data_IF_949734621737
#
_entry.id   IF_949734621737
#
_cell.length_a   1.000
_cell.length_b   1.000
_cell.length_c   1.000
_cell.angle_alpha   90.00
_cell.angle_beta   90.00
_cell.angle_gamma   90.00
#
_symmetry.space_group_name_H-M   'P 1'
#
loop_
_entity.id
_entity.type
_entity.pdbx_description
1 polymer ?
#
# COMPACT_ATOMS: atom_id res chain seq x y z
N UNK A 1 3.64 -0.43 5.37
CA UNK A 1 4.71 -1.64 5.21
C UNK A 1 5.39 -1.23 3.63
N UNK A 2 6.71 -0.97 3.56
CA UNK A 2 7.02 -0.91 2.60
C UNK A 2 7.62 -1.96 1.71
N UNK A 3 6.62 -3.41 0.91
CA UNK A 3 7.09 -3.89 0.03
C UNK A 3 6.16 -4.10 -0.65
N UNK A 4 6.25 -4.99 -1.90
CA UNK A 4 4.72 -5.25 -2.63
C UNK A 4 4.31 -3.94 -3.83
N UNK A 5 3.68 -4.45 -4.18
CA UNK A 5 2.43 -3.05 -4.62
C UNK A 5 2.53 -1.66 -4.01
N UNK A 6 2.94 -2.01 -2.61
CA UNK A 6 3.01 -0.38 -1.96
C UNK A 6 4.33 0.34 -1.84
N UNK A 7 5.45 -0.65 -2.24
CA UNK A 7 6.56 0.09 -2.65
C UNK A 7 6.61 1.04 -3.92
N UNK A 8 5.89 -0.10 -4.95
CA UNK A 8 5.46 1.19 -5.89
C UNK A 8 4.64 2.40 -6.19
N UNK A 9 3.66 2.18 -5.70
CA UNK A 9 2.99 2.88 -5.40
C UNK A 9 2.77 4.18 -4.25
N UNK A 10 4.13 3.88 -3.55
CA UNK A 10 4.55 5.16 -2.49
C UNK A 10 3.97 6.52 -2.48
N UNK A 11 4.43 6.54 -3.57
CA UNK A 11 4.46 8.50 -4.02
C UNK A 11 2.77 8.82 -3.96
N UNK A 12 1.90 7.56 -4.16
CA UNK A 12 0.57 7.69 -4.40
C UNK A 12 0.23 7.89 -3.05
N UNK A 13 0.59 6.76 -2.57
CA UNK A 13 -0.34 6.68 -1.14
C UNK A 13 0.44 8.00 -0.07
N UNK A 14 1.52 7.86 -0.10
CA UNK A 14 2.05 9.64 0.54
C UNK A 14 1.77 10.71 0.44
N UNK A 15 1.69 11.20 -1.04
CA UNK A 15 0.82 12.03 -0.87
C UNK A 15 -0.63 11.58 -0.42
N UNK A 16 -1.49 11.13 -0.50
CA UNK A 16 -2.90 11.00 -0.22
C UNK A 16 -2.65 11.04 1.11
N UNK A 17 -1.92 10.32 1.65
CA UNK A 17 -2.17 10.94 3.10
C UNK A 17 -1.85 11.85 4.11
N UNK A 18 -0.94 12.46 3.71
CA UNK A 18 0.23 13.63 3.97
C UNK A 18 -0.77 14.84 3.59
N UNK A 19 -2.09 14.87 2.40
CA UNK A 19 -2.76 15.80 2.18
C UNK A 19 -3.67 16.25 3.09
N UNK A 20 -4.07 14.68 3.77
CA UNK A 20 -5.22 14.45 4.85
C UNK A 20 -4.40 15.15 6.46
N UNK A 21 -3.32 15.30 6.07
CA UNK A 21 -2.99 15.96 7.19
C UNK A 21 -2.26 15.00 8.36
N UNK A 22 -2.46 13.38 8.04
CA UNK A 22 -0.84 12.61 8.18
C UNK A 22 0.38 12.62 8.33
N UNK A 23 0.82 12.20 9.15
CA UNK A 23 2.28 11.54 9.45
C UNK A 23 2.39 10.65 8.74
N UNK A 24 3.06 10.26 7.75
CA UNK A 24 3.63 8.77 6.83
C UNK A 24 4.78 8.32 7.62
N UNK A 25 4.37 6.97 8.29
CA UNK A 25 5.73 6.27 8.80
C UNK A 25 6.20 4.93 7.51
N UNK A 26 7.24 5.32 7.58
CA UNK A 26 7.47 3.57 6.28
C UNK A 26 7.92 2.83 7.29
N UNK A 27 7.97 1.14 7.23
CA UNK A 27 8.86 0.06 7.55
C UNK A 27 10.42 0.19 7.11
N UNK A 28 11.15 -0.57 7.61
CA UNK A 28 12.61 -0.34 7.05
C UNK A 28 12.38 -0.70 6.16
N UNK A 29 13.71 -0.67 4.95
CA UNK A 29 14.12 -1.32 3.98
C UNK A 29 14.17 -3.25 3.92
N UNK A 30 14.03 -3.26 3.03
CA UNK A 30 13.97 -5.26 3.09
C UNK A 30 15.00 -6.30 3.23
N UNK A 31 15.53 -6.26 5.01
CA UNK A 31 16.82 -7.31 4.52
C UNK A 31 16.33 -8.30 5.40
N UNK A 32 17.37 -9.63 5.93
CA UNK A 32 17.27 -10.64 6.26
C UNK A 32 17.15 -10.59 7.84
N UNK A 33 17.38 -9.64 8.72
CA UNK A 33 16.88 -9.63 9.90
C UNK A 33 15.16 -8.81 10.13
N UNK A 34 14.64 -8.11 8.67
CA UNK A 34 13.48 -7.55 8.96
C UNK A 34 12.68 -9.20 8.43
N UNK A 35 13.05 -10.08 7.97
CA UNK A 35 12.71 -11.23 7.23
C UNK A 35 12.61 -12.50 8.27
N UNK A 36 13.33 -12.21 9.38
CA UNK A 36 13.70 -12.98 10.73
C UNK A 36 12.66 -12.64 11.84
N UNK A 37 12.87 -11.27 11.92
CA UNK A 37 11.61 -10.50 12.34
C UNK A 37 9.92 -11.39 12.28
N UNK A 38 9.49 -11.10 11.37
CA UNK A 38 7.89 -11.83 10.86
C UNK A 38 8.14 -13.12 10.41
N UNK A 39 9.26 -13.71 11.12
CA UNK A 39 9.49 -15.40 9.93
C UNK A 39 7.70 -16.25 10.81
N UNK A 40 7.83 -16.26 12.08
CA UNK A 40 7.12 -16.91 13.16
C UNK A 40 5.23 -16.98 12.78
N UNK A 41 5.14 -15.41 11.84
CA UNK A 41 3.65 -15.16 11.65
C UNK A 41 3.52 -15.76 10.02
N UNK A 42 4.33 -16.22 9.26
CA UNK A 42 4.10 -16.91 7.83
C UNK A 42 3.48 -18.33 8.10
N UNK A 43 2.06 -18.53 7.58
CA UNK A 43 1.64 -19.25 7.76
C UNK A 43 1.67 -20.63 6.50
N UNK A 44 2.68 -20.45 5.55
CA UNK A 44 3.22 -21.21 4.63
C UNK A 44 4.57 -20.92 4.14
N UNK A 45 5.78 -21.93 3.74
CA UNK A 45 6.71 -21.75 2.91
C UNK A 45 6.04 -21.61 1.99
N UNK A 46 5.53 -22.30 1.18
CA UNK A 46 5.31 -22.22 -0.43
C UNK A 46 4.90 -20.48 -0.76
N UNK A 47 4.52 -19.69 -0.02
CA UNK A 47 4.67 -18.28 -0.85
C UNK A 47 5.82 -17.38 -0.98
N UNK A 48 5.97 -16.69 -2.20
CA UNK A 48 6.88 -16.11 -2.43
C UNK A 48 7.78 -15.31 -2.02
N UNK A 49 9.08 -15.23 -1.66
CA UNK A 49 9.68 -14.58 -0.77
C UNK A 49 9.51 -12.71 -0.19
N UNK A 50 8.85 -11.88 -1.42
CA UNK A 50 8.34 -10.96 -0.88
C UNK A 50 7.14 -10.99 -0.42
N UNK A 51 6.40 -12.08 -0.31
CA UNK A 51 5.22 -11.85 0.43
C UNK A 51 5.95 -11.90 2.03
N UNK A 52 6.67 -12.91 2.25
CA UNK A 52 7.38 -13.55 3.45
C UNK A 52 7.71 -11.92 4.29
N UNK A 53 8.59 -11.45 3.43
CA UNK A 53 8.92 -10.21 3.54
C UNK A 53 7.94 -9.14 4.49
N UNK A 54 6.57 -9.33 4.15
CA UNK A 54 5.80 -8.06 4.39
C UNK A 54 5.29 -8.36 5.92
N UNK A 55 5.35 -9.98 6.50
CA UNK A 55 5.38 -10.14 7.92
C UNK A 55 6.18 -9.61 8.53
N UNK A 56 7.52 -9.74 8.15
CA UNK A 56 8.25 -8.74 9.38
C UNK A 56 7.81 -6.83 9.21
N UNK A 57 7.95 -6.63 7.62
CA UNK A 57 7.33 -5.19 7.67
C UNK A 57 6.18 -4.60 8.81
N UNK A 58 5.23 -5.72 8.84
CA UNK A 58 3.70 -5.24 9.85
C UNK A 58 4.94 -5.29 11.37
N UNK A 59 5.47 -6.40 11.33
CA UNK A 59 5.77 -6.72 12.85
C UNK A 59 6.94 -5.52 13.25
N UNK A 60 7.64 -4.50 12.37
CA UNK A 60 8.49 -3.59 12.35
C UNK A 60 7.45 -2.20 12.54
N UNK A 61 6.24 -2.07 12.07
CA UNK A 61 5.78 -0.98 12.32
C UNK A 61 4.88 -1.10 13.31
N UNK A 62 4.64 -2.30 14.01
CA UNK A 62 3.93 -2.83 15.83
C UNK A 62 4.81 -2.52 16.51
N UNK A 63 5.92 -2.76 16.28
CA UNK A 63 7.02 -2.61 17.22
C UNK A 63 7.39 -0.59 17.07
N UNK A 64 7.57 -0.28 16.29
CA UNK A 64 7.52 1.15 15.95
C UNK A 64 6.51 2.05 16.87
N UNK A 65 5.20 1.35 16.94
CA UNK A 65 4.16 2.09 17.79
C UNK A 65 3.45 2.85 17.05
N UNK A 66 2.71 3.03 15.77
CA UNK A 66 2.13 3.47 14.58
C UNK A 66 0.62 3.38 15.54
N UNK A 67 0.18 4.34 15.24
CA UNK A 67 -1.73 4.38 15.66
C UNK A 67 -2.48 3.68 14.26
N UNK A 68 -1.80 3.37 13.20
CA UNK A 68 -2.48 2.83 12.76
C UNK A 68 -1.64 2.12 11.56
N UNK A 69 -2.20 1.01 11.00
CA UNK A 69 -1.12 0.24 9.59
C UNK A 69 -2.33 0.46 8.35
N UNK A 70 -1.88 1.16 7.29
CA UNK A 70 -2.99 0.91 6.03
C UNK A 70 -2.04 0.03 4.93
N UNK A 71 -2.71 -0.94 4.44
CA UNK A 71 -2.37 -1.81 3.63
C UNK A 71 -3.46 -2.43 2.75
N UNK A 72 -3.68 -2.18 1.59
CA UNK A 72 -5.02 -2.15 0.95
C UNK A 72 -5.09 -3.62 -0.20
N UNK A 73 -5.75 -4.08 -0.43
CA UNK A 73 -5.98 -5.44 -1.61
C UNK A 73 -6.32 -4.18 -2.99
N UNK A 74 -5.04 -4.40 -3.59
CA UNK A 74 -5.35 -4.26 -5.03
C UNK A 74 -5.32 -5.50 -6.22
N UNK A 75 -6.61 -5.38 -6.57
CA UNK A 75 -6.93 -6.67 -7.05
C UNK A 75 -5.86 -5.98 -8.80
N UNK A 76 -5.81 -4.88 -9.44
CA UNK A 76 -5.80 -4.33 -10.42
C UNK A 76 -4.41 -3.29 -10.12
N UNK A 77 -3.93 -3.09 -11.55
CA UNK A 77 -3.10 -2.08 -11.68
C UNK A 77 -2.92 -1.49 -12.57
N UNK A 78 -2.57 -0.31 -12.59
CA UNK A 78 -2.54 1.37 -13.38
C UNK A 78 -2.26 0.38 -14.91
N UNK A 79 -2.80 0.58 -16.38
CA UNK A 79 -2.63 0.27 -17.29
C UNK A 79 -1.79 1.22 -17.73
N UNK A 80 -0.40 0.76 -18.08
CA UNK A 80 0.88 1.48 -18.57
C UNK A 80 1.13 1.11 -20.23
N UNK A 81 -0.21 0.94 -20.98
CA UNK A 81 -0.64 0.60 -22.50
C UNK A 81 0.86 -0.18 -22.94
N UNK A 82 1.47 -1.59 -21.85
CA UNK A 82 2.47 -2.08 -22.26
C UNK A 82 2.54 -3.22 -22.26
N UNK A 83 0.80 -4.18 -22.21
CA UNK A 83 0.33 -5.45 -22.32
C UNK A 83 -0.96 -5.56 -21.95
N UNK A 84 -1.97 -6.73 -22.16
CA UNK A 84 -3.07 -6.41 -22.31
C UNK A 84 -3.98 -7.11 -20.69
N UNK A 85 -3.06 -7.40 -19.90
CA UNK A 85 -3.74 -8.02 -18.75
C UNK A 85 -2.50 -7.02 -17.38
N UNK A 86 -3.69 -6.60 -16.62
CA UNK A 86 -3.04 -5.57 -15.18
C UNK A 86 -3.37 -6.02 -13.96
N UNK A 87 -4.20 -7.43 -14.15
CA UNK A 87 -4.59 -7.71 -12.74
C UNK A 87 -3.16 -8.52 -12.04
N UNK A 88 -2.90 -7.87 -10.91
CA UNK A 88 -1.89 -8.46 -9.80
C UNK A 88 -2.08 -9.72 -9.77
N UNK A 89 -1.35 -10.04 -8.84
CA UNK A 89 -0.94 -11.65 -8.42
C UNK A 89 -1.60 -12.05 -7.30
N UNK A 90 -2.59 -12.88 -7.39
CA UNK A 90 -3.84 -13.55 -5.84
C UNK A 90 -2.45 -13.06 -4.57
N UNK A 91 -1.29 -13.25 -4.21
CA UNK A 91 -0.68 -12.38 -3.38
C UNK A 91 -0.67 -10.90 -3.43
N UNK A 92 -0.72 -10.35 -3.96
CA UNK A 92 -0.43 -8.62 -4.21
C UNK A 92 -2.14 -8.38 -3.63
N UNK A 93 -2.93 -9.17 -4.20
CA UNK A 93 -4.13 -8.54 -3.82
C UNK A 93 -4.53 -8.89 -3.22
N UNK A 94 -4.24 -10.32 -2.41
CA UNK A 94 -5.17 -10.18 -1.16
C UNK A 94 -4.39 -10.23 -0.23
N UNK A 95 -2.86 -10.22 0.37
CA UNK A 95 -2.02 -10.45 1.16
C UNK A 95 -2.36 -9.76 2.64
N UNK A 96 -2.93 -8.79 2.33
CA UNK A 96 -3.59 -7.66 4.01
C UNK A 96 -4.68 -8.73 4.36
N UNK A 97 -5.20 -9.48 3.80
CA UNK A 97 -6.33 -10.56 4.36
C UNK A 97 -5.61 -11.37 5.29
N UNK A 98 -4.45 -12.20 4.55
CA UNK A 98 -3.50 -13.21 5.40
C UNK A 98 -3.08 -12.75 6.50
N UNK A 99 -2.48 -11.54 6.34
CA UNK A 99 -1.57 -10.89 7.15
C UNK A 99 -2.60 -10.84 8.77
N UNK A 100 -3.71 -10.22 8.06
CA UNK A 100 -5.11 -9.86 9.27
C UNK A 100 -5.20 -11.24 9.97
N UNK A 101 -4.88 -12.29 9.41
CA UNK A 101 -5.26 -13.91 10.21
C UNK A 101 -4.62 -14.44 10.91
N UNK A 102 -3.18 -14.36 10.80
CA UNK A 102 -1.86 -14.68 10.60
C UNK A 102 -0.69 -13.35 12.03
N UNK A 103 -1.33 -12.54 12.13
CA UNK A 103 -0.58 -11.44 12.67
C UNK A 103 -1.26 -11.11 13.93
N UNK A 104 -1.57 -11.89 15.12
CA UNK A 104 -2.88 -11.37 16.20
C UNK A 104 -2.72 -9.95 16.59
N UNK A 105 -1.31 -9.62 16.25
CA UNK A 105 -1.35 -8.14 17.00
C UNK A 105 -2.19 -6.70 16.00
N UNK A 106 -2.70 -7.11 14.91
CA UNK A 106 -3.08 -6.80 14.07
C UNK A 106 -4.79 -5.98 14.28
N UNK A 107 -5.27 -6.65 15.38
CA UNK A 107 -6.15 -6.95 15.79
C UNK A 107 -6.53 -5.58 17.23
N UNK A 108 -5.15 -5.07 17.40
CA UNK A 108 -5.14 -4.07 18.37
C UNK A 108 -4.86 -3.59 17.93
N UNK A 109 -5.12 -2.71 16.88
CA UNK A 109 -4.39 -1.41 16.40
C UNK A 109 -5.29 -1.10 15.03
N UNK A 110 -5.62 -0.01 14.66
CA UNK A 110 -6.44 0.16 13.71
C UNK A 110 -5.83 -0.60 12.25
N UNK A 111 -5.77 -1.64 11.59
CA UNK A 111 -5.66 -1.60 10.48
C UNK A 111 -6.17 -2.04 9.30
N UNK A 112 -6.17 -1.20 8.08
CA UNK A 112 -6.82 -0.61 7.12
C UNK A 112 -6.63 -1.28 5.86
N UNK A 113 -7.72 -2.32 5.51
CA UNK A 113 -7.26 -3.30 4.35
C UNK A 113 -8.45 -2.84 3.16
N UNK A 114 -8.36 -1.96 2.60
CA UNK A 114 -9.57 -1.85 1.69
C UNK A 114 -9.54 -2.49 0.56
N UNK A 115 -10.71 -2.78 -0.38
CA UNK A 115 -10.57 -3.09 -1.58
C UNK A 115 -10.28 -1.92 -2.57
N UNK A 116 -9.37 -1.65 -3.63
CA UNK A 116 -9.24 -0.18 -4.12
C UNK A 116 -9.16 -0.29 -5.48
N UNK A 117 -9.38 0.36 -6.45
CA UNK A 117 -9.40 -0.19 -7.70
C UNK A 117 -8.68 1.69 -8.47
N UNK A 118 -6.90 1.62 -7.92
CA UNK A 118 -6.51 2.83 -8.19
C UNK A 118 -6.47 2.99 -9.57
N UNK A 119 -6.88 2.35 -10.59
CA UNK A 119 -6.51 1.88 -11.95
C UNK A 119 -7.36 2.95 -12.89
N UNK A 120 -8.59 3.72 -11.78
CA UNK A 120 -9.97 4.15 -12.17
C UNK A 120 -10.14 5.68 -11.30
N UNK A 121 -9.80 6.65 -11.68
CA UNK A 121 -9.19 7.88 -10.78
C UNK A 121 -11.03 7.89 -10.02
N UNK A 122 -12.46 7.96 -10.81
CA UNK A 122 -13.40 8.87 -10.29
C UNK A 122 -13.87 7.38 -9.58
N UNK A 123 -13.97 5.99 -9.73
CA UNK A 123 -14.57 5.13 -8.88
C UNK A 123 -13.67 4.97 -7.33
N UNK A 124 -11.98 5.48 -7.35
CA UNK A 124 -11.28 5.41 -6.42
C UNK A 124 -11.88 6.83 -5.45
N UNK A 125 -12.06 7.84 -6.53
CA UNK A 125 -12.31 9.07 -5.09
C UNK A 125 -13.69 8.38 -4.54
N UNK A 126 -14.72 8.14 -5.12
CA UNK A 126 -15.54 7.94 -4.63
C UNK A 126 -15.59 6.67 -3.37
N UNK A 127 -14.97 5.46 -3.96
CA UNK A 127 -14.30 4.37 -2.84
C UNK A 127 -14.19 4.92 -1.15
N UNK A 128 -13.05 6.01 -2.06
CA UNK A 128 -11.91 6.12 -0.56
C UNK A 128 -12.85 7.14 -0.01
N UNK A 129 -13.82 8.39 -0.56
CA UNK A 129 -14.42 8.90 0.40
C UNK A 129 -15.54 8.59 1.12
N UNK A 130 -16.09 7.23 0.73
CA UNK A 130 -17.03 6.33 1.58
C UNK A 130 -16.22 5.51 2.75
N UNK A 131 -14.82 4.94 2.14
CA UNK A 131 -14.33 3.98 3.16
C UNK A 131 -13.58 5.28 4.25
N UNK A 132 -13.05 5.80 3.75
CA UNK A 132 -12.07 6.80 5.07
C UNK A 132 -13.37 8.26 5.53
N UNK A 133 -14.17 8.16 4.70
CA UNK A 133 -14.96 9.29 5.82
C UNK A 133 -15.88 8.13 6.86
N UNK A 134 -16.01 7.13 6.91
CA UNK A 134 -16.42 6.10 7.49
C UNK A 134 -15.53 6.06 8.61
N UNK A 135 -14.03 5.33 8.41
CA UNK A 135 -12.96 4.82 9.05
C UNK A 135 -12.32 6.31 10.13
N UNK A 136 -12.09 7.23 9.17
CA UNK A 136 -11.29 8.49 9.35
C UNK A 136 -12.27 9.62 10.19
N UNK A 137 -13.59 9.44 9.75
CA UNK A 137 -14.89 10.54 10.34
C UNK A 137 -14.19 11.84 8.84
N UNK A 138 -13.46 11.52 7.90
CA UNK A 138 -12.95 13.00 7.19
C UNK A 138 -14.24 13.51 6.16
N UNK A 139 -14.30 14.56 5.96
CA UNK A 139 -14.97 15.11 5.13
C UNK A 139 -14.77 14.86 3.48
N UNK A 140 -15.71 14.31 3.27
CA UNK A 140 -15.92 14.13 1.47
C UNK A 140 -15.10 15.06 0.49
N UNK A 141 -14.92 15.83 0.47
CA UNK A 141 -13.90 17.31 -0.01
C UNK A 141 -12.71 17.05 -0.15
N UNK A 142 -12.45 16.70 1.55
CA UNK A 142 -10.97 16.63 1.81
C UNK A 142 -10.10 15.22 1.33
N UNK A 143 -11.05 14.23 1.12
CA UNK A 143 -10.46 13.16 0.39
C UNK A 143 -10.57 12.96 -0.75
N UNK A 144 -11.02 13.98 -1.65
CA UNK A 144 -11.47 13.78 -3.19
C UNK A 144 -10.17 14.57 -3.29
N UNK A 145 -9.77 15.95 -2.32
CA UNK A 145 -8.44 16.51 -2.79
C UNK A 145 -7.29 15.39 -2.47
N UNK A 146 -7.55 14.95 -1.38
CA UNK A 146 -5.97 14.02 -1.40
C UNK A 146 -5.79 13.07 -2.60
N UNK A 147 -7.11 12.32 -2.93
CA UNK A 147 -7.11 11.63 -4.23
C UNK A 147 -6.56 12.26 -5.17
N UNK A 148 -6.78 13.54 -5.64
CA UNK A 148 -5.96 14.09 -6.58
C UNK A 148 -4.98 13.81 -6.50
N UNK A 149 -4.06 14.93 -5.30
CA UNK A 149 -2.66 14.81 -5.08
C UNK A 149 -1.85 13.73 -5.24
N UNK A 150 -2.37 12.69 -4.83
CA UNK A 150 -1.88 10.86 -5.24
C UNK A 150 -1.95 11.24 -6.51
N UNK A 151 -3.30 11.09 -6.97
CA UNK A 151 -2.80 10.64 -8.67
C UNK A 151 -1.63 11.59 -9.16
N UNK A 152 -1.43 13.08 -9.42
CA UNK A 152 -0.69 13.60 -9.44
C UNK A 152 0.62 13.91 -9.40
N UNK A 153 1.06 13.12 -7.70
CA UNK A 153 2.30 12.71 -7.14
C UNK A 153 2.37 11.48 -7.94
N UNK A 154 1.45 10.60 -8.68
CA UNK A 154 1.78 9.21 -9.51
C UNK A 154 2.75 9.46 -10.35
N UNK A 155 1.94 10.35 -10.76
CA UNK A 155 2.17 10.68 -12.00
C UNK A 155 3.18 11.28 -12.77
N UNK A 156 3.75 12.26 -11.63
CA UNK A 156 4.87 12.90 -11.65
C UNK A 156 6.19 11.86 -11.57
N UNK A 157 5.97 11.00 -10.33
CA UNK A 157 7.10 9.87 -10.45
C UNK A 157 7.25 9.29 -11.33
N UNK A 158 5.86 8.50 -12.13
CA UNK A 158 6.28 7.88 -13.66
C UNK A 158 7.08 9.10 -14.83
N UNK A 159 6.82 9.90 -14.91
CA UNK A 159 7.75 10.52 -15.58
C UNK A 159 9.06 11.16 -15.02
N UNK A 160 9.26 11.11 -13.86
CA UNK A 160 10.45 11.05 -13.46
C UNK A 160 11.81 9.93 -14.05
N UNK A 161 11.00 8.63 -13.54
CA UNK A 161 11.41 7.44 -13.84
C UNK A 161 11.42 6.92 -15.40
N UNK A 162 10.56 7.19 -16.22
CA UNK A 162 10.69 7.60 -17.96
C UNK A 162 11.68 8.24 -18.27
N UNK A 163 11.94 9.24 -17.57
CA UNK A 163 13.17 10.23 -18.03
C UNK A 163 14.42 9.80 -17.94
N UNK A 164 14.44 8.95 -16.30
CA UNK A 164 15.85 8.66 -15.91
C UNK A 164 16.28 7.75 -16.88
N UNK A 165 15.51 6.61 -17.50
CA UNK A 165 15.54 5.26 -18.01
C UNK A 165 16.02 6.16 -19.70
N UNK A 166 15.38 7.20 -20.08
CA UNK A 166 15.94 7.49 -21.38
C UNK A 166 17.41 8.59 -21.25
N UNK A 167 17.93 9.32 -20.20
CA UNK A 167 19.08 9.71 -19.92
C UNK A 167 20.14 8.15 -19.84
N UNK A 168 19.75 7.07 -19.42
CA UNK A 168 20.77 6.05 -18.94
C UNK A 168 20.69 5.20 -20.68
N UNK A 169 20.07 5.72 -21.59
CA UNK A 169 20.28 4.51 -22.71
C UNK A 169 21.12 5.63 -23.61
#
# INVERSE_FOLDING_TARGET
PLGLNLYENLPFWHAFFTTLGYEVVLSPESNRELYACGQHTIPSDTVCYPAKLMHGHVEKLLEMGVDAIFYPCLPYNFDEERGDNHYNCPVVAYYPELLAANVAQLSEIRYMTPYFGIHRPKDFAKKAAEYFGQELHLPAAEIKKAAKAAYAAHDAYMQAIRQKGEEMV
#
